data_IF_331662129804
#
_entry.id   IF_331662129804
#
_cell.length_a   1.000
_cell.length_b   1.000
_cell.length_c   1.000
_cell.angle_alpha   90.00
_cell.angle_beta   90.00
_cell.angle_gamma   90.00
#
_symmetry.space_group_name_H-M   'P 1'
#
loop_
_entity.id
_entity.type
_entity.pdbx_description
1 polymer ?
#
# COMPACT_ATOMS: atom_id res chain seq x y z
N UNK A 1 13.73 -13.40 -2.94
CA UNK A 1 13.15 -12.64 -2.07
C UNK A 1 12.46 -12.04 -1.65
N UNK A 2 11.79 -12.12 -0.73
CA UNK A 2 10.26 -11.38 -0.15
C UNK A 2 10.62 -9.87 -0.17
N UNK A 3 9.69 -8.99 -1.18
CA UNK A 3 9.92 -7.65 -1.03
C UNK A 3 8.81 -6.85 0.28
N UNK A 4 9.13 -5.95 0.84
CA UNK A 4 8.74 -5.35 1.89
C UNK A 4 7.54 -4.65 1.64
N UNK A 5 6.62 -4.56 2.57
CA UNK A 5 5.35 -3.96 2.50
C UNK A 5 5.35 -2.65 1.45
N UNK A 6 6.73 -1.78 1.69
CA UNK A 6 6.55 -0.63 1.16
C UNK A 6 6.68 -0.62 0.10
N UNK A 7 7.90 -1.48 -0.44
CA UNK A 7 8.00 -1.88 -2.00
C UNK A 7 6.80 -1.99 -2.56
N UNK A 8 6.28 -3.28 -2.47
CA UNK A 8 5.19 -4.44 -2.78
C UNK A 8 4.05 -3.15 -3.07
N UNK A 9 3.98 -2.22 -2.10
CA UNK A 9 2.68 -1.48 -2.20
C UNK A 9 2.98 -0.07 -3.55
N UNK A 10 3.93 0.48 -3.58
CA UNK A 10 4.53 1.28 -4.78
C UNK A 10 4.26 0.43 -5.81
N UNK A 11 5.02 -0.80 -6.31
CA UNK A 11 5.11 -1.63 -7.11
C UNK A 11 3.71 -2.00 -8.05
N UNK A 12 2.57 -2.16 -6.91
CA UNK A 12 1.29 -2.61 -7.17
C UNK A 12 0.46 -1.23 -7.90
N UNK A 13 0.77 -0.08 -7.25
CA UNK A 13 0.54 1.23 -7.83
C UNK A 13 0.84 1.28 -9.17
N UNK A 14 2.60 1.40 -9.55
CA UNK A 14 2.92 1.79 -10.70
C UNK A 14 2.23 0.79 -12.19
N UNK A 15 2.06 -0.56 -11.50
CA UNK A 15 1.57 -1.76 -12.16
C UNK A 15 0.08 -0.70 -12.80
N UNK A 16 -0.42 -0.29 -12.34
CA UNK A 16 -1.91 0.27 -12.32
C UNK A 16 -1.59 1.77 -13.37
N UNK A 17 -0.76 2.37 -13.18
CA UNK A 17 -0.33 3.26 -13.88
C UNK A 17 -1.30 4.50 -13.10
N UNK A 18 -1.18 4.39 -11.38
CA UNK A 18 -1.60 5.40 -10.28
C UNK A 18 -0.97 5.98 -10.06
N UNK A 19 -1.33 7.59 -9.66
CA UNK A 19 -0.47 8.29 -9.06
C UNK A 19 -0.64 8.15 -7.27
N UNK A 20 0.02 8.47 -6.29
CA UNK A 20 0.06 9.13 -5.31
C UNK A 20 -1.70 9.15 -4.58
N UNK A 21 -1.97 10.22 -5.85
CA UNK A 21 -3.13 11.47 -5.36
C UNK A 21 -4.79 10.51 -5.91
N UNK A 22 -4.14 9.13 -7.33
CA UNK A 22 -5.35 8.58 -7.64
C UNK A 22 -5.47 7.62 -6.87
N UNK A 23 -4.55 6.92 -6.01
CA UNK A 23 -4.17 5.95 -5.33
C UNK A 23 -5.15 6.75 -3.78
N UNK A 24 -4.59 7.49 -3.44
CA UNK A 24 -5.80 8.11 -2.22
C UNK A 24 -7.05 8.41 -2.55
N UNK A 25 -7.23 9.23 -3.44
CA UNK A 25 -8.56 9.29 -4.00
C UNK A 25 -9.76 8.01 -3.80
N UNK A 26 -9.23 6.74 -4.09
CA UNK A 26 -10.04 5.40 -4.25
C UNK A 26 -9.39 4.91 -3.25
N UNK A 27 -8.75 4.90 -2.19
CA UNK A 27 -8.48 4.24 -0.80
C UNK A 27 -9.13 5.11 0.21
N UNK A 28 -9.14 6.37 0.22
CA UNK A 28 -9.61 7.53 0.85
C UNK A 28 -8.33 7.78 2.54
N UNK A 29 -7.39 7.37 1.62
CA UNK A 29 -5.87 7.87 2.90
C UNK A 29 -5.36 8.24 2.02
N UNK A 30 -4.90 9.75 3.01
CA UNK A 30 -3.99 11.24 2.55
C UNK A 30 -3.00 10.85 2.11
N UNK A 31 -2.60 11.53 0.95
CA UNK A 31 -1.51 11.13 0.35
C UNK A 31 0.04 10.78 0.64
N UNK A 32 -0.06 11.80 2.05
CA UNK A 32 1.00 12.32 2.62
C UNK A 32 1.16 10.68 3.30
N UNK A 33 0.11 10.37 3.71
CA UNK A 33 0.12 8.75 4.41
C UNK A 33 1.05 7.33 3.88
N UNK A 34 0.16 7.23 2.16
CA UNK A 34 0.86 6.92 1.13
C UNK A 34 1.68 6.91 1.06
N UNK A 35 2.63 7.99 1.16
CA UNK A 35 3.97 8.59 0.87
C UNK A 35 4.50 7.84 1.78
N UNK A 36 4.21 8.07 2.92
CA UNK A 36 5.04 7.60 3.93
C UNK A 36 4.95 5.67 4.02
N UNK A 37 4.20 5.30 3.97
CA UNK A 37 3.62 4.21 3.66
C UNK A 37 4.73 2.97 2.71
N UNK A 38 4.86 4.00 1.31
CA UNK A 38 5.92 3.75 0.17
C UNK A 38 7.24 3.65 0.75
N UNK A 39 7.77 4.56 1.73
CA UNK A 39 9.00 5.01 1.63
C UNK A 39 9.59 4.34 3.48
N UNK A 40 8.38 3.56 4.03
CA UNK A 40 8.70 2.42 5.47
C UNK A 40 8.87 3.52 6.40
N UNK A 41 8.43 4.81 6.27
CA UNK A 41 8.20 5.75 7.69
C UNK A 41 6.93 5.11 8.51
N UNK A 42 5.86 4.95 7.93
CA UNK A 42 4.99 4.79 8.67
C UNK A 42 4.25 3.39 8.35
N UNK A 43 4.18 2.26 9.18
CA UNK A 43 3.06 1.36 9.20
C UNK A 43 1.71 1.44 8.98
N UNK A 44 1.17 0.79 8.29
CA UNK A 44 -0.29 0.77 8.05
C UNK A 44 -1.12 -0.15 9.17
N UNK A 45 -2.08 0.39 9.90
CA UNK A 45 -3.02 -0.61 10.20
C UNK A 45 -3.27 -2.20 9.32
N UNK A 46 -3.51 -3.00 9.81
CA UNK A 46 -4.65 -4.05 9.67
C UNK A 46 -5.38 -3.57 8.81
N UNK A 47 -6.37 -3.09 8.65
CA UNK A 47 -7.89 -1.80 8.22
C UNK A 47 -7.33 -1.54 6.90
N UNK A 48 -6.27 -0.62 6.99
CA UNK A 48 -5.27 0.13 6.11
C UNK A 48 -5.11 -0.86 4.98
N UNK A 49 -4.95 -1.58 5.08
CA UNK A 49 -4.03 -3.34 4.25
C UNK A 49 -5.03 -3.65 3.54
N UNK A 50 -6.39 -4.13 4.10
CA UNK A 50 -7.90 -4.52 3.92
C UNK A 50 -8.09 -3.59 2.62
N UNK A 51 -8.17 -1.97 2.91
CA UNK A 51 -8.71 -1.52 1.77
C UNK A 51 -7.79 -1.15 0.32
N UNK A 52 -6.58 -1.15 1.02
CA UNK A 52 -5.25 -1.39 -0.38
C UNK A 52 -5.40 -2.89 -0.66
N UNK A 53 -5.80 -3.52 -0.38
CA UNK A 53 -5.81 -4.68 -1.05
C UNK A 53 -7.15 -4.95 -1.90
N UNK A 54 -7.96 -4.00 -1.30
CA UNK A 54 -9.51 -4.23 -2.30
C UNK A 54 -9.41 -2.96 -3.45
N UNK A 55 -8.77 -2.01 -3.08
CA UNK A 55 -8.42 -1.53 -4.24
C UNK A 55 -7.36 -1.34 -5.10
N UNK A 56 -6.56 -2.07 -4.74
CA UNK A 56 -5.84 -3.15 -6.00
C UNK A 56 -5.87 -3.86 -6.26
N UNK A 57 -6.89 -4.62 -5.67
CA UNK A 57 -7.21 -5.84 -6.38
C UNK A 57 -6.21 -6.99 -6.29
N UNK A 58 -5.82 -7.09 -4.90
CA UNK A 58 -4.95 -8.50 -4.85
C UNK A 58 -5.43 -8.57 -3.51
N UNK A 59 -4.80 -10.12 -2.94
CA UNK A 59 -4.72 -10.72 -1.58
C UNK A 59 -4.07 -9.66 -0.84
N UNK A 60 -4.48 -9.36 0.19
CA UNK A 60 -4.06 -9.27 1.74
C UNK A 60 -3.00 -9.42 2.11
N UNK A 61 -2.67 -10.62 1.78
CA UNK A 61 -1.36 -11.44 1.78
C UNK A 61 -0.42 -10.85 1.33
N UNK A 62 -0.58 -10.50 -0.27
CA UNK A 62 0.50 -9.47 -1.01
C UNK A 62 0.92 -8.46 -0.10
N UNK A 63 0.23 -7.70 0.38
CA UNK A 63 0.76 -6.80 1.23
C UNK A 63 1.01 -6.67 2.67
N UNK A 64 0.93 -8.13 3.18
CA UNK A 64 0.96 -8.18 4.68
C UNK A 64 2.75 -8.49 4.48
N UNK A 65 3.19 -9.31 3.61
CA UNK A 65 4.63 -9.51 4.15
C UNK A 65 5.53 -8.31 4.43
N UNK A 66 6.65 -8.58 5.47
CA UNK A 66 7.03 -7.61 6.08
C UNK A 66 6.50 -6.23 6.76
N UNK A 67 4.84 -6.96 7.53
CA UNK A 67 4.49 -6.35 8.59
C UNK A 67 4.44 -7.26 9.75
N UNK A 68 5.57 -7.34 9.83
CA UNK A 68 6.08 -8.50 11.42
C UNK A 68 5.46 -7.58 12.47
N UNK A 69 4.70 -7.75 13.57
CA UNK A 69 4.72 -7.39 14.54
C UNK A 69 5.67 -6.79 15.80
#
# INVERSE_FOLDING_TARGET
>A
MKQKFNEQLRFLREEKNWSLEELSKKVQVGVEKLAQYENGDLTPSVQTVLKLSTVLEVPASNLMDGIQA
#
